data_IF_009515092732
#
_entry.id   IF_009515092732
#
_cell.length_a   1.000
_cell.length_b   1.000
_cell.length_c   1.000
_cell.angle_alpha   90.00
_cell.angle_beta   90.00
_cell.angle_gamma   90.00
#
_symmetry.space_group_name_H-M   'P 1'
#
loop_
_entity.id
_entity.type
_entity.pdbx_description
1 polymer ?
#
# COMPACT_ATOMS: atom_id res chain seq x y z
N UNK A 1 -7.91 12.05 -7.44
CA UNK A 1 -8.93 12.15 -7.32
C UNK A 1 -10.32 11.25 -7.92
N UNK A 2 -10.19 10.09 -8.39
CA UNK A 2 -10.94 9.21 -8.39
C UNK A 2 -11.79 8.26 -7.10
N UNK A 3 -11.24 8.29 -5.98
CA UNK A 3 -11.76 7.95 -4.74
C UNK A 3 -12.77 8.67 -3.95
N UNK A 4 -12.79 10.24 -4.24
CA UNK A 4 -13.63 10.98 -3.98
C UNK A 4 -14.83 11.35 -4.52
N UNK A 5 -14.89 11.65 -5.89
CA UNK A 5 -16.35 11.61 -6.64
C UNK A 5 -17.04 10.74 -6.29
N UNK A 6 -17.07 9.63 -5.96
CA UNK A 6 -17.71 8.66 -5.28
C UNK A 6 -17.77 8.13 -4.10
N UNK A 7 -17.24 9.18 -2.67
CA UNK A 7 -17.61 8.31 -1.74
C UNK A 7 -18.58 7.96 -0.79
N UNK A 8 -19.84 8.48 -1.72
CA UNK A 8 -21.34 7.92 -1.44
C UNK A 8 -21.20 6.48 -1.99
N UNK A 9 -20.88 6.47 -2.79
CA UNK A 9 -21.27 5.18 -3.73
C UNK A 9 -20.01 3.74 -3.30
N UNK A 10 -19.21 4.03 -2.17
CA UNK A 10 -18.44 2.93 -1.34
C UNK A 10 -19.69 2.23 -0.83
N UNK A 11 -18.95 0.98 -1.03
CA UNK A 11 -19.69 -0.04 0.08
C UNK A 11 -19.35 0.20 1.26
N UNK A 12 -20.03 -0.54 2.12
CA UNK A 12 -19.49 -0.16 3.99
C UNK A 12 -18.38 -0.49 3.90
N UNK A 13 -17.84 -1.45 3.57
CA UNK A 13 -16.36 -2.11 3.75
C UNK A 13 -15.52 -1.15 3.61
N UNK A 14 -15.43 -0.46 2.54
CA UNK A 14 -14.29 0.27 1.94
C UNK A 14 -14.46 1.70 3.01
N UNK A 15 -15.73 2.13 3.39
CA UNK A 15 -15.87 3.52 3.99
C UNK A 15 -15.36 2.85 5.44
N UNK A 16 -15.36 1.88 6.20
CA UNK A 16 -14.68 1.03 7.06
C UNK A 16 -13.04 1.19 7.15
N UNK A 17 -12.96 0.58 5.81
CA UNK A 17 -11.39 1.35 6.09
C UNK A 17 -10.94 2.29 6.05
N UNK A 18 -11.17 2.97 5.46
CA UNK A 18 -11.18 4.66 5.47
C UNK A 18 -11.38 4.91 6.73
N UNK A 19 -12.16 4.69 7.19
CA UNK A 19 -12.34 5.59 8.69
C UNK A 19 -11.25 4.84 9.35
N UNK A 20 -11.03 3.55 9.40
CA UNK A 20 -9.28 2.58 9.60
C UNK A 20 -8.37 3.66 9.95
N UNK A 21 -8.06 3.92 8.53
CA UNK A 21 -6.99 4.75 8.45
C UNK A 21 -6.88 6.03 8.41
N UNK A 22 -8.16 6.90 8.72
CA UNK A 22 -8.08 8.04 9.06
C UNK A 22 -8.11 8.38 11.03
N UNK A 23 -8.66 7.60 11.46
CA UNK A 23 -8.77 7.67 13.00
C UNK A 23 -7.62 6.71 14.04
N UNK A 24 -7.23 6.09 13.41
CA UNK A 24 -6.57 4.68 14.36
C UNK A 24 -4.83 5.02 13.88
N UNK A 25 -4.01 4.91 14.73
CA UNK A 25 -2.41 5.23 14.73
C UNK A 25 -2.40 3.69 14.33
N UNK A 26 -2.33 3.22 12.99
CA UNK A 26 -1.79 2.16 12.14
C UNK A 26 -0.94 2.41 11.23
N UNK A 27 0.18 1.14 11.44
CA UNK A 27 0.97 1.00 10.28
C UNK A 27 0.11 0.10 8.94
N UNK A 28 0.39 0.63 7.58
CA UNK A 28 -0.38 0.27 6.31
C UNK A 28 0.98 -0.87 5.87
N UNK A 29 0.31 -2.16 5.52
CA UNK A 29 0.71 -3.38 4.49
C UNK A 29 0.42 -2.83 3.47
N UNK A 30 0.54 -2.39 2.26
CA UNK A 30 0.20 -2.52 1.06
C UNK A 30 0.39 -3.62 0.39
N UNK A 31 -0.44 -4.18 -0.43
CA UNK A 31 -0.14 -5.87 -0.87
C UNK A 31 -0.86 -5.45 -2.73
N UNK A 32 0.07 -4.87 -3.71
CA UNK A 32 0.32 -5.39 -4.85
C UNK A 32 0.01 -6.45 -5.52
N UNK A 33 -1.48 -6.60 -6.51
CA UNK A 33 -1.11 -8.18 -7.54
C UNK A 33 -0.79 -7.88 -8.84
N UNK A 34 0.08 -7.59 -9.09
CA UNK A 34 0.67 -7.35 -10.19
C UNK A 34 -0.19 -8.77 -11.53
N UNK A 35 -0.05 -9.82 -11.29
CA UNK A 35 -0.77 -10.64 -11.86
C UNK A 35 -2.26 -10.58 -12.54
N UNK A 36 -2.55 -9.72 -12.00
CA UNK A 36 -3.81 -9.30 -12.35
C UNK A 36 -5.08 -10.44 -11.78
N UNK A 37 -4.80 -11.34 -11.14
CA UNK A 37 -5.55 -12.45 -10.57
C UNK A 37 -6.45 -12.13 -9.84
N UNK A 38 -6.49 -11.10 -9.18
CA UNK A 38 -7.25 -10.21 -8.16
C UNK A 38 -8.65 -9.65 -8.61
N UNK A 39 -8.49 -9.41 -9.69
CA UNK A 39 -9.67 -8.97 -10.70
C UNK A 39 -9.45 -7.14 -10.76
N UNK A 40 -8.44 -6.66 -10.60
CA UNK A 40 -8.12 -5.35 -10.56
C UNK A 40 -6.86 -5.35 -11.57
N UNK A 41 -6.86 -4.65 -12.57
CA UNK A 41 -5.82 -4.55 -13.54
C UNK A 41 -5.00 -3.76 -12.29
N UNK A 42 -3.59 -3.96 -12.94
CA UNK A 42 -2.45 -3.14 -12.77
C UNK A 42 -2.30 -1.65 -12.77
N UNK A 43 -2.82 -1.30 -13.88
CA UNK A 43 -3.49 0.41 -14.06
C UNK A 43 -4.11 0.88 -13.20
N UNK A 44 -5.42 0.05 -12.72
CA UNK A 44 -6.28 0.89 -11.78
C UNK A 44 -5.61 0.55 -10.38
N UNK A 45 -5.02 -0.54 -10.47
CA UNK A 45 -4.12 -0.64 -8.76
C UNK A 45 -3.08 0.42 -8.76
N UNK A 46 -2.36 0.73 -10.03
CA UNK A 46 -1.30 2.79 -9.74
C UNK A 46 -2.19 3.25 -9.29
N UNK A 47 -3.69 3.79 -10.06
CA UNK A 47 -4.39 4.87 -9.77
C UNK A 47 -4.40 4.72 -8.40
N UNK A 48 -4.80 4.21 -7.91
CA UNK A 48 -5.47 3.87 -6.36
C UNK A 48 -4.75 3.82 -5.27
N UNK A 49 -3.48 3.07 -5.62
CA UNK A 49 -2.41 3.04 -4.89
C UNK A 49 -1.66 4.45 -4.74
N UNK A 50 -1.45 5.64 -5.70
CA UNK A 50 -0.78 7.11 -5.61
C UNK A 50 -1.93 7.67 -4.70
N UNK A 51 -3.50 7.37 -4.85
CA UNK A 51 -4.06 7.86 -4.52
C UNK A 51 -4.24 7.99 -2.80
N UNK A 52 -4.02 7.00 -2.48
CA UNK A 52 -4.62 6.46 -0.77
C UNK A 52 -3.17 6.54 -0.30
N UNK A 53 -1.53 6.17 -0.90
CA UNK A 53 -0.53 6.64 -0.46
C UNK A 53 -0.40 8.08 -0.18
N UNK A 54 -0.73 8.71 -1.14
CA UNK A 54 -0.45 10.66 -1.20
C UNK A 54 -1.36 10.95 0.50
N UNK A 55 -2.69 10.05 0.42
CA UNK A 55 -3.48 10.25 1.55
C UNK A 55 -3.37 10.33 3.12
N UNK A 56 -2.90 9.00 2.97
CA UNK A 56 -2.04 8.39 4.37
C UNK A 56 -0.87 8.45 4.29
N UNK A 57 0.26 9.71 3.89
CA UNK A 57 1.60 9.78 3.77
C UNK A 57 2.10 9.28 5.41
N UNK A 58 1.24 9.95 6.09
CA UNK A 58 1.96 10.14 7.29
C UNK A 58 2.20 8.86 8.57
N UNK A 59 1.17 7.89 7.69
CA UNK A 59 0.98 6.76 8.49
C UNK A 59 2.53 5.80 8.08
N UNK A 60 3.01 4.92 8.54
CA UNK A 60 4.10 4.16 8.65
C UNK A 60 3.55 2.80 7.55
N UNK A 61 4.28 2.83 6.68
CA UNK A 61 3.92 2.01 5.09
C UNK A 61 5.36 0.92 4.90
N UNK A 62 4.72 -0.26 4.46
CA UNK A 62 5.16 -1.07 3.68
C UNK A 62 4.54 -1.73 2.30
N UNK A 63 5.53 -1.57 0.89
CA UNK A 63 4.50 -2.60 0.06
C UNK A 63 5.07 -3.58 -0.12
N UNK A 64 4.40 -4.50 -0.52
CA UNK A 64 4.12 -5.44 -1.25
C UNK A 64 3.77 -6.29 -2.20
N UNK A 65 4.57 -6.73 -3.62
CA UNK A 65 4.80 -7.25 -4.26
C UNK A 65 4.22 -8.85 -4.33
N UNK A 66 2.78 -9.35 -4.32
CA UNK A 66 2.16 -10.65 -4.08
C UNK A 66 2.45 -11.13 -5.45
N UNK A 67 2.58 -12.67 -4.96
CA UNK A 67 2.48 -13.83 -6.59
C UNK A 67 3.32 -13.50 -7.22
N UNK A 68 4.66 -12.98 -6.99
CA UNK A 68 5.96 -12.47 -7.99
C UNK A 68 6.58 -13.73 -8.69
N UNK A 69 6.27 -14.49 -8.05
CA UNK A 69 6.08 -16.14 -9.03
C UNK A 69 5.50 -15.57 -10.47
N UNK A 70 4.43 -15.09 -10.68
CA UNK A 70 3.77 -15.24 -11.61
C UNK A 70 4.47 -14.12 -12.36
N UNK A 71 5.24 -13.42 -12.16
CA UNK A 71 5.86 -12.13 -12.65
C UNK A 71 7.07 -12.21 -13.86
N UNK A 72 7.49 -13.72 -13.72
CA UNK A 72 8.46 -14.12 -14.38
C UNK A 72 8.11 -14.37 -15.22
N UNK A 73 7.02 -15.35 -15.57
CA UNK A 73 5.97 -15.85 -16.58
C UNK A 73 5.15 -15.37 -17.78
N UNK A 74 4.78 -13.91 -17.56
CA UNK A 74 3.75 -13.34 -18.03
C UNK A 74 4.50 -12.52 -19.26
N UNK A 75 5.02 -12.78 -20.32
CA UNK A 75 4.79 -11.86 -21.85
C UNK A 75 3.50 -11.52 -21.86
N UNK A 76 3.23 -10.52 -21.79
CA UNK A 76 1.98 -10.13 -22.17
C UNK A 76 2.40 -8.05 -21.67
N UNK A 77 2.91 -7.60 -22.78
CA UNK A 77 2.43 -6.04 -23.13
C UNK A 77 1.34 -6.18 -23.42
N UNK A 78 0.34 -5.29 -22.38
CA UNK A 78 -0.38 -4.67 -22.31
C UNK A 78 0.39 -3.32 -23.13
N UNK A 79 0.57 -2.86 -23.88
CA UNK A 79 0.88 -1.87 -24.90
C UNK A 79 -0.89 -1.57 -24.97
N UNK A 80 -1.85 -0.32 -24.42
CA UNK A 80 -2.76 0.23 -24.76
C UNK A 80 -2.18 1.36 -25.41
N UNK A 81 -2.54 2.22 -25.90
CA UNK A 81 -1.94 3.37 -26.65
C UNK A 81 -2.23 4.20 -25.70
N UNK A 82 -1.51 5.49 -25.16
CA UNK A 82 -1.26 6.74 -25.14
C UNK A 82 -0.40 7.41 -24.42
N UNK A 83 0.87 7.24 -25.42
CA UNK A 83 1.74 7.93 -24.00
C UNK A 83 2.20 9.71 -23.66
N UNK A 84 1.39 10.19 -22.45
CA UNK A 84 1.92 10.51 -21.98
C UNK A 84 2.91 10.64 -20.41
N UNK A 85 3.66 11.41 -20.04
CA UNK A 85 4.74 11.00 -19.43
C UNK A 85 4.26 10.03 -17.87
N UNK A 86 3.48 9.88 -17.80
CA UNK A 86 2.61 9.33 -16.97
C UNK A 86 2.54 7.35 -17.25
N UNK A 87 3.11 7.19 -18.73
CA UNK A 87 3.55 6.04 -19.08
C UNK A 87 4.77 5.43 -19.05
N UNK A 88 5.55 6.29 -18.49
CA UNK A 88 6.77 5.80 -17.73
C UNK A 88 6.44 4.88 -16.43
N UNK A 89 5.96 5.57 -15.58
CA UNK A 89 6.31 5.32 -14.19
C UNK A 89 5.14 3.74 -14.20
N UNK A 90 4.09 4.10 -14.77
CA UNK A 90 2.55 2.89 -15.17
C UNK A 90 3.65 2.29 -15.57
N UNK A 91 4.05 1.98 -16.70
CA UNK A 91 5.14 0.93 -17.46
C UNK A 91 6.21 0.48 -16.23
N UNK A 92 6.55 1.18 -15.45
CA UNK A 92 7.75 0.27 -14.44
C UNK A 92 6.42 -0.12 -13.62
N UNK A 93 5.59 0.07 -12.77
CA UNK A 93 4.81 0.13 -11.93
C UNK A 93 4.25 -1.55 -12.39
N UNK A 94 3.45 -1.57 -13.66
CA UNK A 94 3.06 -2.47 -14.06
C UNK A 94 4.01 -4.19 -14.33
N UNK A 95 5.32 -3.30 -14.51
CA UNK A 95 6.87 -4.64 -14.14
C UNK A 95 7.00 -4.82 -12.56
N UNK A 96 7.51 -3.41 -12.42
CA UNK A 96 7.66 -4.24 -10.80
C UNK A 96 7.48 -3.53 -9.61
N UNK A 97 6.35 -2.85 -9.55
CA UNK A 97 5.54 -2.53 -8.65
C UNK A 97 5.94 -1.12 -8.18
N UNK A 98 5.58 -0.71 -6.75
CA UNK A 98 6.23 1.25 -6.45
C UNK A 98 8.21 0.49 -6.18
N UNK A 99 8.46 1.35 -5.93
CA UNK A 99 9.71 1.38 -5.83
C UNK A 99 10.46 0.86 -4.06
N UNK A 100 11.01 0.07 -4.21
CA UNK A 100 11.53 -0.70 -2.61
C UNK A 100 10.17 -1.49 -2.04
N UNK A 101 9.73 -1.94 -2.57
CA UNK A 101 8.63 -3.11 -2.22
C UNK A 101 9.01 -4.35 -2.14
N UNK A 102 9.16 -5.06 -1.42
CA UNK A 102 9.04 -6.88 -1.19
C UNK A 102 8.67 -6.97 -1.91
N UNK A 103 9.41 -8.22 -2.24
CA UNK A 103 8.69 -9.87 -3.23
C UNK A 103 8.38 -10.57 -2.67
N UNK A 104 7.19 -10.99 -3.10
CA UNK A 104 6.71 -12.32 -1.71
C UNK A 104 5.77 -13.17 -2.50
N UNK A 105 6.07 -14.75 -2.62
CA UNK A 105 5.10 -15.61 -3.04
C UNK A 105 4.93 -16.77 -1.72
N UNK A 106 3.56 -16.44 -1.44
CA UNK A 106 3.27 -17.96 -0.57
C UNK A 106 3.38 -19.37 -0.99
N UNK A 107 3.61 -19.34 -2.46
CA UNK A 107 3.13 -20.82 -3.69
C UNK A 107 4.80 -21.39 -3.30
N UNK A 108 6.17 -20.34 -3.25
CA UNK A 108 7.23 -20.64 -3.32
C UNK A 108 8.02 -20.27 -2.18
N UNK A 109 7.62 -19.98 -1.21
CA UNK A 109 7.63 -19.19 0.05
C UNK A 109 8.85 -18.12 -0.46
N UNK A 110 8.95 -17.64 -1.73
CA UNK A 110 10.02 -16.37 -2.09
C UNK A 110 9.49 -14.85 -0.95
N UNK A 111 10.74 -14.82 0.00
CA UNK A 111 10.54 -13.11 0.43
C UNK A 111 9.61 -13.74 1.60
N UNK A 112 8.82 -14.46 1.94
CA UNK A 112 8.29 -14.40 3.22
C UNK A 112 9.13 -14.36 4.51
N UNK A 113 9.97 -14.85 4.79
CA UNK A 113 11.08 -14.74 5.95
C UNK A 113 11.23 -13.35 5.83
N UNK A 114 11.94 -12.61 4.79
CA UNK A 114 12.32 -11.36 4.47
C UNK A 114 10.99 -10.21 5.02
N UNK A 115 9.80 -10.51 4.42
CA UNK A 115 8.76 -9.74 5.02
C UNK A 115 7.85 -10.36 6.81
N UNK A 116 8.32 -10.98 7.06
CA UNK A 116 7.79 -11.43 8.44
C UNK A 116 9.19 -10.29 9.19
N UNK A 117 9.76 -10.43 9.03
CA UNK A 117 11.16 -9.23 9.45
C UNK A 117 11.18 -8.16 9.35
N UNK A 118 10.44 -7.62 8.28
CA UNK A 118 10.27 -6.32 7.73
C UNK A 118 9.08 -5.61 8.63
N UNK A 119 8.00 -6.24 8.63
CA UNK A 119 6.98 -6.17 9.36
C UNK A 119 7.13 -6.35 10.74
N UNK A 120 7.51 -6.86 11.56
CA UNK A 120 7.93 -6.90 12.65
C UNK A 120 9.10 -5.12 13.14
N UNK A 121 9.56 -5.41 12.15
CA UNK A 121 10.40 -3.75 12.60
C UNK A 121 9.36 -2.73 12.38
N UNK A 122 8.80 -2.84 11.59
CA UNK A 122 7.42 -1.89 11.21
C UNK A 122 6.83 -1.72 12.52
N UNK A 123 5.86 -2.63 12.92
CA UNK A 123 4.95 -2.88 13.92
C UNK A 123 6.19 -2.32 15.53
N UNK A 124 7.41 -2.67 15.39
CA UNK A 124 8.02 -2.64 16.69
C UNK A 124 8.12 -0.56 16.41
N UNK A 125 8.25 -0.09 15.70
CA UNK A 125 8.23 1.60 15.34
C UNK A 125 7.17 1.95 15.27
N UNK A 126 6.36 1.85 14.87
CA UNK A 126 4.86 1.79 15.21
C UNK A 126 4.32 2.27 16.88
N UNK A 127 4.71 1.03 17.44
CA UNK A 127 4.80 1.11 19.05
C UNK A 127 5.41 2.18 19.75
N UNK A 128 7.25 2.33 18.69
CA UNK A 128 7.46 3.40 19.61
C UNK A 128 6.74 4.62 19.14
N UNK A 129 6.17 4.94 18.17
CA UNK A 129 5.49 6.13 17.74
C UNK A 129 4.56 6.63 19.00
N UNK A 130 3.32 5.44 19.05
CA UNK A 130 2.35 5.19 19.96
C UNK A 130 2.48 5.32 21.62
N UNK A 131 3.84 5.05 21.87
CA UNK A 131 4.32 5.49 23.54
C UNK A 131 4.60 6.88 23.24
N UNK A 132 5.55 7.17 22.26
CA UNK A 132 5.87 8.60 22.11
C UNK A 132 4.44 9.71 22.33
N UNK A 133 3.48 9.43 21.65
CA UNK A 133 2.32 10.14 21.63
C UNK A 133 1.59 10.40 23.09
N UNK A 134 1.37 9.18 23.57
CA UNK A 134 1.05 9.26 25.01
C UNK A 134 1.82 10.06 25.73
N UNK A 135 2.95 10.33 25.62
CA UNK A 135 3.87 10.29 26.73
C UNK A 135 4.02 12.36 26.62
N UNK A 136 3.47 12.43 25.41
CA UNK A 136 3.62 14.06 25.42
C UNK A 136 2.22 14.65 25.40
N UNK A 137 1.18 13.56 26.05
CA UNK A 137 0.04 14.76 25.96
C UNK A 137 -0.89 14.39 27.40
N UNK A 138 0.63 13.23 28.41
CA UNK A 138 0.48 13.13 29.67
C UNK A 138 1.49 14.34 30.41
N UNK A 139 2.52 14.92 29.54
CA UNK A 139 2.52 16.24 29.66
C UNK A 139 2.28 17.81 29.62
N UNK A 140 1.47 17.62 28.64
CA UNK A 140 0.62 19.06 28.42
C UNK A 140 -1.05 18.99 29.32
N UNK A 141 -0.61 18.15 30.19
CA UNK A 141 -1.90 18.27 31.31
C UNK A 141 -1.35 19.45 32.40
N UNK A 142 -0.78 20.40 32.33
CA UNK A 142 -0.15 21.22 33.69
C UNK A 142 0.12 22.53 32.93
N UNK A 143 -1.24 23.75 33.11
CA UNK A 143 -1.11 24.38 34.31
C UNK A 143 -2.63 25.07 34.94
N UNK A 144 -2.65 24.76 35.97
CA UNK A 144 -3.99 25.66 36.95
C UNK A 144 -5.27 25.67 36.35
#
# INVERSE_FOLDING_TARGET
MYIFEHAEDRNNLEKLTLAVLSHLPTAVLYVHDLSGECGTSPSDQFVIYKEIRERFSNHLWLDVVSKCDLLSDSPVFFITEDSNADDIELAKYRRMGPDGALRASVKTELGIDELKSRVHELLVTQLARIKNSNSNEDSLEVPR
#
